data_IF_616814531554
#
_entry.id   IF_616814531554
#
_cell.length_a   1.000
_cell.length_b   1.000
_cell.length_c   1.000
_cell.angle_alpha   90.00
_cell.angle_beta   90.00
_cell.angle_gamma   90.00
#
_symmetry.space_group_name_H-M   'P 1'
#
loop_
_entity.id
_entity.type
_entity.pdbx_description
1 polymer ?
#
# COMPACT_ATOMS: atom_id res chain seq x y z
N UNK A 1 -37.82 33.18 20.64
CA UNK A 1 -39.35 32.90 20.02
C UNK A 1 -38.98 33.50 18.53
N UNK A 2 -40.13 32.74 17.64
CA UNK A 2 -40.02 32.14 16.37
C UNK A 2 -39.00 32.00 15.77
N UNK A 3 -39.16 31.01 14.20
CA UNK A 3 -40.29 30.44 13.74
C UNK A 3 -39.62 29.00 13.08
N UNK A 4 -40.64 28.42 12.89
CA UNK A 4 -40.38 26.94 12.25
C UNK A 4 -40.33 27.39 10.72
N UNK A 5 -39.64 26.56 9.71
CA UNK A 5 -40.51 26.10 8.42
C UNK A 5 -39.73 24.67 7.89
N UNK A 6 -40.38 23.73 8.39
CA UNK A 6 -40.58 22.09 7.18
C UNK A 6 -40.89 22.61 6.34
N UNK A 7 -40.52 21.67 5.35
CA UNK A 7 -41.07 21.83 3.90
C UNK A 7 -40.70 20.25 3.60
N UNK A 8 -41.91 19.56 3.81
CA UNK A 8 -41.81 17.95 3.15
C UNK A 8 -42.20 18.46 1.68
N UNK A 9 -41.54 17.53 0.82
CA UNK A 9 -42.48 17.20 -0.51
C UNK A 9 -42.01 15.59 -0.79
N UNK A 10 -42.95 14.96 -1.06
CA UNK A 10 -42.98 13.10 -1.04
C UNK A 10 -43.31 13.46 -3.09
N UNK A 11 -42.28 12.42 -3.25
CA UNK A 11 -42.54 11.42 -4.94
C UNK A 11 -42.66 10.28 -4.58
N UNK A 12 -44.08 9.61 -4.38
CA UNK A 12 -43.22 7.86 -5.07
C UNK A 12 -44.30 7.87 -6.41
N UNK A 13 -43.68 6.66 -6.88
CA UNK A 13 -43.99 6.16 -8.16
C UNK A 13 -42.79 5.67 -8.84
N UNK A 14 -42.50 4.75 -9.76
CA UNK A 14 -43.33 3.77 -9.78
C UNK A 14 -42.26 1.88 -10.74
N UNK A 15 -43.38 1.38 -10.38
CA UNK A 15 -42.63 0.00 -10.94
C UNK A 15 -43.77 -0.46 -11.56
N UNK A 16 -42.45 -0.91 -12.92
CA UNK A 16 -43.60 -1.91 -13.59
C UNK A 16 -41.80 -2.95 -13.83
N UNK A 17 -42.11 -4.24 -13.76
CA UNK A 17 -42.24 -5.67 -14.71
C UNK A 17 -41.96 -5.41 -15.70
N UNK A 18 -41.64 -6.70 -16.66
CA UNK A 18 -41.40 -7.96 -16.81
C UNK A 18 -41.05 -8.16 -18.40
N UNK A 19 -40.20 -8.74 -18.73
CA UNK A 19 -40.51 -10.15 -19.63
C UNK A 19 -39.33 -11.06 -19.82
N UNK A 20 -40.01 -12.32 -19.98
CA UNK A 20 -38.96 -13.69 -20.08
C UNK A 20 -38.52 -14.00 -21.01
N UNK A 21 -37.92 -15.44 -21.23
CA UNK A 21 -37.70 -16.60 -21.97
C UNK A 21 -36.07 -16.66 -23.09
N UNK A 22 -35.14 -17.26 -22.65
CA UNK A 22 -35.38 -18.86 -23.24
C UNK A 22 -35.08 -19.36 -24.52
N UNK A 23 -33.73 -20.02 -24.52
CA UNK A 23 -33.64 -20.89 -25.64
C UNK A 23 -32.59 -21.34 -25.49
N UNK A 24 -32.23 -22.81 -24.57
CA UNK A 24 -31.31 -23.46 -24.87
C UNK A 24 -30.50 -24.03 -26.78
N UNK A 25 -29.02 -23.69 -26.57
CA UNK A 25 -28.83 -24.87 -27.72
C UNK A 25 -27.48 -24.87 -27.78
N UNK A 26 -26.72 -26.12 -27.63
CA UNK A 26 -25.53 -27.00 -27.41
C UNK A 26 -25.17 -26.82 -29.28
N UNK A 27 -23.65 -26.75 -29.39
CA UNK A 27 -22.88 -27.38 -30.55
C UNK A 27 -21.40 -27.36 -30.02
N UNK A 28 -21.22 -28.24 -29.64
CA UNK A 28 -20.36 -29.05 -29.88
C UNK A 28 -19.08 -28.97 -31.26
N UNK A 29 -17.80 -29.30 -30.65
CA UNK A 29 -17.01 -29.89 -31.72
C UNK A 29 -16.26 -28.87 -32.84
N UNK A 30 -15.18 -28.24 -32.61
CA UNK A 30 -13.83 -28.68 -33.59
C UNK A 30 -12.41 -28.87 -33.14
N UNK A 31 -12.49 -30.33 -32.67
CA UNK A 31 -11.04 -30.99 -32.17
C UNK A 31 -10.05 -30.26 -33.23
N UNK A 32 -9.34 -29.93 -33.04
CA UNK A 32 -7.74 -29.71 -33.60
C UNK A 32 -6.91 -30.69 -32.62
N UNK A 33 -6.45 -32.02 -33.71
CA UNK A 33 -5.17 -33.00 -33.53
C UNK A 33 -4.45 -31.94 -33.83
N UNK A 34 -3.10 -31.83 -32.72
CA UNK A 34 -1.60 -31.70 -32.85
C UNK A 34 -0.66 -32.70 -32.19
N UNK A 35 -0.51 -33.93 -32.61
CA UNK A 35 0.10 -34.92 -32.03
C UNK A 35 1.53 -34.43 -32.93
N UNK A 36 2.47 -34.09 -31.79
CA UNK A 36 3.71 -33.49 -31.96
C UNK A 36 4.62 -34.01 -30.74
N UNK A 37 4.71 -34.90 -30.57
CA UNK A 37 5.68 -35.41 -29.51
C UNK A 37 7.02 -34.34 -29.41
N UNK A 38 7.15 -33.10 -28.66
CA UNK A 38 8.20 -32.72 -28.24
C UNK A 38 7.86 -32.70 -26.81
N UNK A 39 8.31 -33.36 -26.15
CA UNK A 39 8.32 -33.90 -24.28
C UNK A 39 8.79 -32.94 -23.43
N UNK A 40 8.60 -31.84 -23.40
CA UNK A 40 8.66 -30.41 -22.48
C UNK A 40 8.11 -30.72 -21.29
N UNK A 41 8.04 -32.12 -19.87
CA UNK A 41 7.59 -31.88 -19.12
C UNK A 41 7.01 -30.24 -18.78
N UNK A 42 5.57 -30.27 -18.93
CA UNK A 42 5.03 -29.27 -18.47
C UNK A 42 4.91 -29.25 -16.60
N UNK A 43 6.07 -28.94 -16.19
CA UNK A 43 5.78 -28.93 -14.53
C UNK A 43 5.02 -28.01 -14.33
N UNK A 44 4.13 -28.70 -13.57
CA UNK A 44 3.03 -27.65 -13.08
C UNK A 44 3.02 -26.82 -12.20
N UNK A 45 2.59 -25.77 -12.52
CA UNK A 45 2.47 -24.06 -12.56
C UNK A 45 3.07 -24.39 -10.71
N UNK A 46 2.36 -25.07 -10.04
CA UNK A 46 2.44 -25.10 -8.10
C UNK A 46 3.78 -26.50 -8.44
N UNK A 47 4.54 -26.44 -8.67
CA UNK A 47 6.44 -27.13 -8.50
C UNK A 47 6.94 -26.12 -8.89
N UNK A 48 6.94 -24.32 -9.57
CA UNK A 48 7.61 -23.26 -9.83
C UNK A 48 7.42 -22.46 -8.28
N UNK A 49 6.43 -22.43 -7.48
CA UNK A 49 6.67 -21.99 -6.12
C UNK A 49 6.34 -22.62 -5.09
N UNK A 50 7.05 -23.54 -5.35
CA UNK A 50 7.33 -24.30 -3.51
C UNK A 50 6.99 -22.81 -1.96
N UNK A 51 6.79 -21.60 -2.29
CA UNK A 51 7.40 -20.98 -1.36
C UNK A 51 6.01 -20.20 -0.91
N UNK A 52 4.57 -20.20 -1.25
CA UNK A 52 3.36 -19.91 -0.98
C UNK A 52 3.40 -19.58 0.77
N UNK A 53 3.93 -21.15 1.19
CA UNK A 53 3.78 -20.70 2.69
C UNK A 53 4.77 -19.42 3.25
N UNK A 54 6.56 -19.54 2.70
CA UNK A 54 7.06 -18.26 3.09
C UNK A 54 6.58 -16.81 2.99
N UNK A 55 5.57 -17.23 1.71
CA UNK A 55 5.25 -15.62 0.87
C UNK A 55 4.44 -15.09 2.50
N UNK A 56 2.89 -15.99 2.84
CA UNK A 56 2.38 -15.65 4.04
C UNK A 56 2.78 -15.28 4.84
N UNK A 57 4.34 -16.23 5.52
CA UNK A 57 4.30 -15.73 6.50
C UNK A 57 5.11 -14.06 6.56
N UNK A 58 5.46 -13.99 5.44
CA UNK A 58 6.14 -12.73 5.07
C UNK A 58 5.28 -11.50 4.90
N UNK A 59 4.11 -11.96 4.73
CA UNK A 59 3.37 -10.98 4.94
C UNK A 59 2.18 -10.61 6.15
N UNK A 60 2.57 -11.31 6.75
CA UNK A 60 1.82 -11.69 8.24
C UNK A 60 2.52 -10.87 8.89
N UNK A 61 4.21 -10.70 9.10
CA UNK A 61 5.37 -9.97 9.39
C UNK A 61 5.24 -9.08 9.59
N UNK A 62 4.93 -8.30 7.60
CA UNK A 62 5.13 -7.41 7.38
C UNK A 62 3.54 -6.38 7.71
N UNK A 63 2.34 -6.88 7.77
CA UNK A 63 1.23 -6.84 8.73
C UNK A 63 1.49 -6.07 9.95
N UNK A 64 2.00 -6.93 10.91
CA UNK A 64 2.37 -6.98 12.43
C UNK A 64 3.31 -5.60 12.41
N UNK A 65 3.71 -5.69 11.60
CA UNK A 65 5.06 -4.42 12.17
C UNK A 65 4.38 -3.08 11.28
N UNK A 66 3.60 -3.16 10.62
CA UNK A 66 2.44 -1.99 10.21
C UNK A 66 1.49 -1.78 10.90
N UNK A 67 1.32 -2.42 12.06
CA UNK A 67 0.26 -1.97 13.45
C UNK A 67 1.34 -1.76 14.34
N UNK A 68 2.34 -1.80 14.74
CA UNK A 68 3.71 -1.48 15.27
C UNK A 68 3.89 0.05 14.69
N UNK A 69 4.16 0.16 13.74
CA UNK A 69 4.28 1.43 12.50
C UNK A 69 3.10 2.79 13.15
N UNK A 70 1.96 2.49 12.57
CA UNK A 70 1.21 3.13 13.59
C UNK A 70 0.81 3.68 14.57
N UNK A 71 1.26 2.77 15.40
CA UNK A 71 1.20 3.07 17.08
C UNK A 71 2.21 4.27 17.28
N UNK A 72 3.29 3.97 16.38
CA UNK A 72 4.57 5.07 16.66
C UNK A 72 4.24 6.37 16.13
N UNK A 73 3.27 6.34 14.96
CA UNK A 73 2.88 7.64 14.07
C UNK A 73 2.23 8.03 15.25
N UNK A 74 1.25 7.71 15.97
CA UNK A 74 0.13 7.77 16.56
C UNK A 74 1.04 8.29 18.00
N UNK A 75 1.67 8.09 18.44
CA UNK A 75 2.51 8.38 19.61
C UNK A 75 3.41 10.18 18.75
N UNK A 76 3.81 10.00 17.67
CA UNK A 76 4.32 11.18 17.50
C UNK A 76 3.25 11.97 17.31
N UNK A 77 2.37 11.66 16.99
CA UNK A 77 1.12 13.05 16.89
C UNK A 77 0.56 13.44 18.19
N UNK A 78 0.23 12.22 19.30
CA UNK A 78 -0.23 12.85 20.63
C UNK A 78 1.16 13.38 21.62
N UNK A 79 2.42 13.15 21.35
CA UNK A 79 3.17 14.07 21.62
C UNK A 79 3.07 15.65 21.08
N UNK A 80 3.08 15.58 19.15
CA UNK A 80 2.60 16.90 19.31
C UNK A 80 1.27 17.84 19.56
N UNK A 81 0.64 16.47 19.31
CA UNK A 81 -0.73 17.51 19.87
C UNK A 81 -0.39 18.27 21.54
N UNK A 82 0.51 17.79 22.61
CA UNK A 82 0.95 18.05 23.63
C UNK A 82 2.11 18.95 23.49
N UNK A 83 2.22 19.91 22.81
CA UNK A 83 3.51 20.37 22.31
C UNK A 83 4.94 19.83 22.80
N UNK A 84 5.11 18.28 23.04
CA UNK A 84 6.20 17.92 23.19
C UNK A 84 6.76 17.87 22.44
N UNK A 85 7.58 18.40 21.71
CA UNK A 85 8.63 18.40 20.87
C UNK A 85 9.42 17.13 20.73
N UNK A 86 10.39 17.51 21.63
CA UNK A 86 10.84 16.44 21.69
C UNK A 86 10.56 15.32 21.72
N UNK A 87 9.83 15.00 22.30
CA UNK A 87 9.12 13.37 22.38
C UNK A 87 8.36 13.01 20.99
N UNK A 88 7.92 14.10 20.39
CA UNK A 88 7.62 13.75 19.13
C UNK A 88 8.56 13.78 18.01
N UNK A 89 9.82 14.38 17.82
CA UNK A 89 11.10 13.61 17.28
C UNK A 89 11.79 12.76 17.55
N UNK A 90 11.90 11.98 18.56
CA UNK A 90 12.09 10.74 19.20
C UNK A 90 11.28 10.04 18.80
N UNK A 91 9.85 9.48 18.56
CA UNK A 91 8.58 8.88 18.30
C UNK A 91 8.97 9.04 16.37
N UNK A 92 9.37 9.91 15.76
CA UNK A 92 9.61 10.09 14.49
C UNK A 92 11.37 9.25 14.06
N UNK A 93 11.95 9.36 14.57
CA UNK A 93 13.55 8.43 15.09
C UNK A 93 13.18 7.12 15.10
N UNK A 94 12.44 6.41 15.86
CA UNK A 94 11.69 5.14 15.79
C UNK A 94 10.75 5.01 15.12
N UNK A 95 9.87 5.47 14.52
CA UNK A 95 9.08 5.73 13.08
C UNK A 95 10.38 4.80 11.49
N UNK A 96 11.81 5.88 12.12
CA UNK A 96 12.49 5.66 10.50
C UNK A 96 13.30 4.03 11.44
N UNK A 97 13.79 3.94 12.18
CA UNK A 97 14.42 2.15 12.77
C UNK A 97 13.07 1.31 12.52
N UNK A 98 11.55 1.33 12.37
CA UNK A 98 10.91 0.80 11.99
C UNK A 98 10.68 0.63 10.03
N UNK A 99 11.07 1.82 9.84
CA UNK A 99 10.86 1.63 8.14
C UNK A 99 11.85 0.65 7.72
N UNK A 100 13.26 0.83 7.96
CA UNK A 100 14.35 0.29 7.64
C UNK A 100 14.06 -1.61 7.72
N UNK A 101 13.38 -2.13 8.59
CA UNK A 101 12.74 -3.59 8.85
C UNK A 101 11.40 -3.94 7.79
N UNK A 102 10.84 -2.75 8.01
CA UNK A 102 9.49 -3.08 6.63
C UNK A 102 9.87 -3.21 5.40
N UNK A 103 11.40 -2.16 4.65
CA UNK A 103 12.02 -2.02 3.61
C UNK A 103 12.63 -4.19 3.40
N UNK A 104 12.90 -4.59 4.22
CA UNK A 104 13.11 -5.99 4.07
C UNK A 104 12.31 -6.60 3.74
N UNK A 105 11.08 -6.53 3.81
CA UNK A 105 9.35 -6.81 3.01
C UNK A 105 9.18 -6.68 1.90
N UNK A 106 10.37 -5.55 1.29
CA UNK A 106 9.97 -5.11 -0.28
C UNK A 106 9.35 -6.04 -1.39
N UNK A 107 9.59 -7.31 -1.33
CA UNK A 107 9.08 -8.28 -2.28
C UNK A 107 8.36 -8.63 -2.01
N UNK A 108 7.10 -8.54 -1.25
CA UNK A 108 5.51 -8.41 -0.82
C UNK A 108 5.02 -7.80 -2.13
N UNK A 109 5.34 -6.87 -3.11
CA UNK A 109 4.96 -6.23 -4.43
C UNK A 109 5.32 -4.62 -4.48
N UNK A 110 5.62 -5.18 -5.94
CA UNK A 110 6.54 -3.38 -6.31
C UNK A 110 5.42 -2.33 -6.07
N UNK A 111 4.41 -2.23 -5.67
CA UNK A 111 3.43 -0.81 -4.91
C UNK A 111 4.19 -0.90 -3.82
N UNK A 112 4.04 -2.11 -2.91
CA UNK A 112 4.45 -1.69 -1.48
C UNK A 112 5.82 -1.17 -1.06
N UNK A 113 6.76 -2.09 -2.07
CA UNK A 113 7.88 -1.62 -2.04
C UNK A 113 8.83 -0.46 -2.08
N UNK A 114 7.90 0.30 -3.36
CA UNK A 114 7.91 1.66 -3.43
C UNK A 114 7.48 2.64 -2.67
N UNK A 115 6.51 2.43 -2.00
CA UNK A 115 5.65 3.26 -0.87
C UNK A 115 6.81 3.49 0.34
N UNK A 116 6.98 1.94 0.62
CA UNK A 116 7.93 1.77 1.86
C UNK A 116 9.17 2.28 2.11
N UNK A 117 10.23 2.71 0.12
CA UNK A 117 11.07 3.26 -0.12
C UNK A 117 10.93 4.55 -0.33
N UNK A 118 10.22 5.03 -0.95
CA UNK A 118 9.71 6.31 -0.51
C UNK A 118 9.09 7.43 0.60
N UNK A 119 8.54 6.17 1.58
CA UNK A 119 8.40 7.07 3.00
C UNK A 119 9.53 7.06 3.65
N UNK A 120 10.56 6.19 3.50
CA UNK A 120 11.81 6.03 3.91
C UNK A 120 12.73 7.28 3.73
N UNK A 121 12.77 7.28 2.43
CA UNK A 121 13.79 8.57 1.94
C UNK A 121 12.80 9.93 2.50
N UNK A 122 11.94 10.27 2.25
CA UNK A 122 10.68 11.22 2.91
C UNK A 122 11.06 11.28 4.34
N UNK A 123 11.30 10.59 5.71
CA UNK A 123 11.46 10.59 6.47
C UNK A 123 13.22 10.73 6.51
N UNK A 124 13.86 10.33 6.10
CA UNK A 124 15.36 10.55 6.11
C UNK A 124 15.72 11.94 5.80
N UNK A 125 15.68 12.75 4.22
CA UNK A 125 15.52 13.75 4.23
C UNK A 125 14.67 14.64 5.10
N UNK A 126 13.95 14.53 5.82
CA UNK A 126 13.05 15.61 6.67
C UNK A 126 14.02 15.58 8.04
N UNK A 127 15.04 14.43 8.00
CA UNK A 127 15.56 14.30 9.38
C UNK A 127 15.94 15.63 10.00
N UNK A 128 16.56 16.88 9.34
CA UNK A 128 16.99 18.30 9.73
C UNK A 128 16.14 18.75 9.65
N UNK A 129 14.86 18.93 9.34
CA UNK A 129 13.18 19.45 9.48
C UNK A 129 12.42 19.34 10.75
N UNK A 130 11.92 20.20 11.49
CA UNK A 130 11.03 20.19 12.49
C UNK A 130 9.90 19.56 12.46
N UNK A 131 9.25 18.62 13.34
CA UNK A 131 7.89 18.12 13.08
C UNK A 131 6.93 18.85 12.69
N UNK A 132 6.30 17.99 11.32
CA UNK A 132 4.88 18.74 11.15
C UNK A 132 3.74 18.25 11.23
N UNK A 133 3.07 18.31 11.70
CA UNK A 133 1.68 17.64 11.80
C UNK A 133 1.13 17.31 10.89
N UNK A 134 1.19 18.05 9.71
CA UNK A 134 0.58 17.37 8.05
C UNK A 134 1.06 16.37 7.69
N UNK A 135 2.41 16.20 7.41
CA UNK A 135 2.98 14.99 7.65
C UNK A 135 3.10 13.71 8.39
N UNK A 136 3.40 13.93 9.63
CA UNK A 136 2.55 12.73 10.29
C UNK A 136 1.70 12.46 10.11
N UNK A 137 0.09 12.87 9.51
CA UNK A 137 -0.58 12.50 9.27
C UNK A 137 -0.85 11.72 8.21
N UNK A 138 0.26 12.28 7.13
CA UNK A 138 0.00 11.77 6.00
C UNK A 138 0.58 10.21 5.97
N UNK A 139 1.74 10.41 6.63
CA UNK A 139 2.73 8.69 6.72
C UNK A 139 1.62 8.34 7.68
N UNK A 140 0.71 8.69 8.39
CA UNK A 140 -0.43 7.66 9.33
C UNK A 140 -1.34 7.21 8.26
N UNK A 141 -2.26 7.92 7.72
CA UNK A 141 -3.07 7.48 6.51
C UNK A 141 -1.89 6.63 5.16
N UNK A 142 -1.28 6.89 5.11
CA UNK A 142 -0.27 6.11 3.97
C UNK A 142 -0.47 5.05 4.77
N UNK A 143 0.65 3.93 6.15
CA UNK A 143 0.81 3.38 6.50
C UNK A 143 -0.60 2.62 6.96
N UNK A 144 -2.02 3.12 7.32
CA UNK A 144 -3.33 2.52 7.39
C UNK A 144 -3.68 1.87 6.02
N UNK A 145 -3.46 3.03 5.18
CA UNK A 145 -4.15 2.00 3.61
C UNK A 145 -2.95 0.50 3.58
N UNK A 146 -1.88 0.97 3.11
CA UNK A 146 -0.97 -0.39 3.30
C UNK A 146 -1.15 -1.42 4.31
N UNK A 147 -1.64 -1.21 5.11
CA UNK A 147 -2.16 -2.15 6.31
C UNK A 147 -3.29 -2.97 6.16
N UNK A 148 -4.56 -2.68 5.54
CA UNK A 148 -5.97 -2.53 4.94
C UNK A 148 -5.34 -3.39 4.12
N UNK A 149 -5.06 -2.23 2.69
CA UNK A 149 -4.69 -3.13 1.03
C UNK A 149 -2.84 -3.71 1.29
N UNK A 150 -2.19 -4.51 1.46
CA UNK A 150 -0.80 -4.58 1.59
C UNK A 150 -0.18 -5.39 0.43
N UNK A 151 -1.39 -5.20 -1.33
CA UNK A 151 -1.14 -5.32 -2.24
C UNK A 151 -1.81 -4.29 -3.20
N UNK A 152 -0.49 -3.20 -3.29
CA UNK A 152 -0.64 -2.08 -3.83
C UNK A 152 -0.23 -2.33 -5.39
N UNK A 153 -0.93 -1.80 -6.22
CA UNK A 153 -0.93 -1.59 -7.49
C UNK A 153 0.16 -0.62 -7.69
N UNK A 154 1.06 -0.26 -9.12
CA UNK A 154 2.32 0.75 -8.97
C UNK A 154 1.56 2.51 -9.35
N UNK A 155 0.12 1.94 -9.80
CA UNK A 155 -0.23 3.68 -10.07
C UNK A 155 -1.39 3.78 -8.89
N UNK A 156 -1.95 2.98 -7.53
CA UNK A 156 -2.19 3.16 -6.35
C UNK A 156 -1.38 3.52 -5.05
N UNK A 157 0.10 3.07 -5.91
CA UNK A 157 1.59 3.57 -4.99
C UNK A 157 2.04 5.07 -5.33
N UNK A 158 1.70 4.95 -6.62
CA UNK A 158 2.08 6.58 -7.04
C UNK A 158 1.18 7.58 -6.10
N UNK A 159 0.00 7.46 -6.25
CA UNK A 159 -1.10 8.38 -5.91
C UNK A 159 -0.48 8.61 -4.15
N UNK A 160 -0.30 7.53 -3.23
CA UNK A 160 0.25 7.70 -2.22
C UNK A 160 1.73 8.31 -1.68
N UNK A 161 2.95 8.55 -3.02
CA UNK A 161 3.81 8.93 -2.63
C UNK A 161 3.17 10.77 -3.31
N UNK A 162 2.46 10.90 -4.10
CA UNK A 162 2.17 12.47 -4.84
C UNK A 162 2.00 13.08 -3.15
N UNK A 163 0.86 12.35 -2.26
CA UNK A 163 0.47 12.75 -1.26
C UNK A 163 1.75 13.54 -0.46
N UNK A 164 2.96 12.52 -0.46
CA UNK A 164 4.25 13.13 0.50
C UNK A 164 4.46 14.38 -0.28
N UNK A 165 4.66 14.23 -1.73
CA UNK A 165 5.25 15.63 -2.32
C UNK A 165 4.23 16.80 -2.23
N UNK A 166 3.12 16.52 -1.84
CA UNK A 166 2.31 17.63 -1.70
C UNK A 166 2.33 18.42 -0.60
N UNK A 167 3.09 17.77 0.10
CA UNK A 167 3.69 18.24 2.02
C UNK A 167 4.81 18.76 1.59
N UNK A 168 5.70 18.90 0.49
CA UNK A 168 7.24 19.40 0.55
C UNK A 168 8.05 18.06 0.79
N UNK A 169 7.44 16.63 1.46
CA UNK A 169 8.54 15.59 1.64
C UNK A 169 9.16 15.64 -0.08
N UNK A 170 10.79 14.74 0.30
CA UNK A 170 11.52 14.43 -0.66
C UNK A 170 11.29 13.04 -0.69
N UNK A 171 10.66 12.23 -1.85
CA UNK A 171 10.24 10.76 -1.13
C UNK A 171 11.49 9.97 -1.89
N UNK A 172 12.00 10.62 -2.97
CA UNK A 172 13.22 10.06 -3.59
C UNK A 172 14.84 10.22 -2.67
N UNK A 173 15.97 9.34 -2.93
CA UNK A 173 17.38 9.59 -2.87
C UNK A 173 17.47 10.98 -3.37
N UNK A 174 18.12 12.01 -2.57
CA UNK A 174 18.43 13.38 -2.86
C UNK A 174 19.84 13.48 -3.21
N UNK A 175 21.00 12.32 -2.72
CA UNK A 175 22.16 12.06 -3.47
C UNK A 175 22.77 10.76 -4.66
N UNK A 176 22.92 11.30 -5.65
CA UNK A 176 23.06 10.54 -6.24
C UNK A 176 24.34 9.37 -6.15
N UNK A 177 25.02 9.19 -5.29
CA UNK A 177 25.96 8.06 -4.10
C UNK A 177 25.52 7.20 -4.07
N UNK A 178 24.13 7.14 -3.78
CA UNK A 178 23.54 6.11 -2.55
C UNK A 178 22.81 5.49 -4.15
N UNK A 179 22.96 5.20 -5.16
CA UNK A 179 22.71 4.34 -6.42
C UNK A 179 23.55 3.59 -6.80
N UNK A 180 24.79 3.81 -6.32
CA UNK A 180 25.77 3.72 -6.88
C UNK A 180 26.53 1.87 -6.10
N UNK A 181 25.94 1.92 -5.10
CA UNK A 181 26.36 1.40 -4.06
C UNK A 181 25.45 0.11 -3.80
N UNK A 182 24.38 -0.15 -4.17
CA UNK A 182 23.66 -0.88 -4.42
C UNK A 182 24.09 -1.85 -6.03
N UNK A 183 24.68 -1.34 -6.64
CA UNK A 183 25.29 -2.30 -7.97
C UNK A 183 26.44 -2.99 -7.89
N UNK A 184 27.35 -2.51 -7.13
CA UNK A 184 28.63 -2.94 -7.14
C UNK A 184 28.69 -4.23 -5.68
N UNK A 185 27.76 -4.86 -5.93
CA UNK A 185 28.12 -6.14 -5.21
C UNK A 185 28.36 -7.46 -5.99
N UNK A 186 29.26 -7.21 -6.67
CA UNK A 186 30.42 -7.81 -6.80
C UNK A 186 31.63 -8.07 -6.12
N UNK A 187 31.70 -8.61 -5.45
CA UNK A 187 33.41 -9.81 -4.30
C UNK A 187 32.45 -11.01 -3.93
#
# INVERSE_FOLDING_TARGET
MAALQFVELRSEAEVTSKDEASADHVLRESVVDVSGERRGSQTAFDKLYTNQDSFDVGVGQARARLGVVIEVVQDALDAFNRDEMFDADNALMLLHAHMAELFAHRAIGDGFGLVIASVFHALRNAATEPPRRDRILCIKRIMQTLREGIFLTFDDANLLINDLEDLDMKPYPTNLVEIGHLADGED
#
